data_IF_074460105326
#
_entry.id   IF_074460105326
#
_cell.length_a   1.000
_cell.length_b   1.000
_cell.length_c   1.000
_cell.angle_alpha   90.00
_cell.angle_beta   90.00
_cell.angle_gamma   90.00
#
_symmetry.space_group_name_H-M   'P 1'
#
loop_
_entity.id
_entity.type
_entity.pdbx_description
1 polymer ?
#
# COMPACT_ATOMS: atom_id res chain seq x y z
N UNK A 1 -10.57 15.16 4.88
CA UNK A 1 -9.88 14.01 5.48
C UNK A 1 -9.08 14.56 6.07
N UNK A 2 -8.02 15.32 5.61
CA UNK A 2 -7.01 16.19 6.97
C UNK A 2 -7.61 16.81 8.08
N UNK A 3 -8.73 18.04 7.59
CA UNK A 3 -9.13 18.23 8.36
C UNK A 3 -9.51 17.87 9.90
N UNK A 4 -10.03 16.73 9.37
CA UNK A 4 -10.75 15.53 10.50
C UNK A 4 -9.37 15.50 11.55
N UNK A 5 -8.39 15.14 11.08
CA UNK A 5 -7.04 14.13 11.51
C UNK A 5 -6.28 14.73 11.95
N UNK A 6 -6.01 16.17 11.12
CA UNK A 6 -4.74 16.95 11.93
C UNK A 6 -4.76 18.61 12.70
N UNK A 7 -3.91 18.00 13.98
CA UNK A 7 -4.07 19.75 14.49
C UNK A 7 -3.04 20.10 13.81
N UNK A 8 -2.83 21.54 13.36
CA UNK A 8 -2.15 22.80 13.16
C UNK A 8 -1.40 22.96 14.58
N UNK A 9 -1.71 22.70 15.81
CA UNK A 9 -0.64 23.36 16.73
C UNK A 9 0.02 22.23 17.66
N UNK A 10 -0.91 20.86 17.15
CA UNK A 10 -0.21 19.39 17.70
C UNK A 10 0.63 18.21 16.54
N UNK A 11 0.54 18.50 15.44
CA UNK A 11 0.75 17.81 14.58
C UNK A 11 1.87 18.10 13.32
N UNK A 12 2.55 17.61 13.01
CA UNK A 12 3.54 17.58 12.24
C UNK A 12 3.19 18.07 10.51
N UNK A 13 3.08 18.73 9.84
CA UNK A 13 2.64 18.37 8.82
C UNK A 13 3.73 17.42 7.79
N UNK A 14 5.10 17.57 8.20
CA UNK A 14 5.70 16.88 7.23
C UNK A 14 5.73 15.23 7.89
N UNK A 15 5.38 15.27 9.22
CA UNK A 15 5.13 13.40 9.53
C UNK A 15 3.50 13.00 8.60
N UNK A 16 2.39 14.02 8.87
CA UNK A 16 1.11 13.80 8.38
C UNK A 16 1.52 13.47 6.95
N UNK A 17 2.54 14.02 6.03
CA UNK A 17 2.55 14.23 4.20
C UNK A 17 3.31 12.70 4.35
N UNK A 18 4.26 12.33 5.20
CA UNK A 18 5.30 11.30 5.27
C UNK A 18 4.23 10.02 5.35
N UNK A 19 3.61 9.70 6.05
CA UNK A 19 2.43 8.51 6.63
C UNK A 19 1.50 8.98 5.53
N UNK A 20 0.57 9.74 5.00
CA UNK A 20 0.06 9.51 4.32
C UNK A 20 0.09 9.12 2.66
N UNK A 21 1.38 9.96 2.50
CA UNK A 21 2.21 9.07 1.35
C UNK A 21 2.73 8.10 1.06
N UNK A 22 3.34 7.46 2.07
CA UNK A 22 4.07 6.53 1.59
C UNK A 22 3.59 5.44 2.59
N UNK A 23 2.79 5.77 3.26
CA UNK A 23 2.31 3.96 3.87
C UNK A 23 1.73 2.90 2.95
N UNK A 24 1.59 3.36 1.99
CA UNK A 24 1.27 2.20 0.65
C UNK A 24 2.58 2.04 -0.47
N UNK A 25 3.73 2.50 0.12
CA UNK A 25 4.45 2.44 -1.15
C UNK A 25 5.11 0.82 -1.70
N UNK A 26 4.88 -0.26 -0.74
CA UNK A 26 5.42 -1.43 -1.09
C UNK A 26 4.15 -2.03 -2.00
N UNK A 27 3.03 -1.24 -2.57
CA UNK A 27 2.01 -1.61 -3.71
C UNK A 27 2.74 -1.34 -5.08
N UNK A 28 3.86 -0.42 -4.88
CA UNK A 28 4.72 -0.21 -6.16
C UNK A 28 5.41 -1.22 -7.11
N UNK A 29 4.77 -1.75 -8.21
CA UNK A 29 5.47 -2.79 -8.90
C UNK A 29 4.58 -3.81 -8.48
N UNK A 30 3.98 -4.39 -7.66
CA UNK A 30 3.26 -5.02 -6.80
C UNK A 30 2.21 -5.46 -7.66
N UNK A 31 1.33 -4.84 -8.21
CA UNK A 31 0.22 -5.39 -9.54
C UNK A 31 1.48 -5.57 -10.94
N UNK A 32 0.55 -6.51 -11.87
CA UNK A 32 1.25 -6.87 -13.02
C UNK A 32 -0.36 -7.55 -14.00
N UNK A 33 -0.11 -7.05 -15.03
CA UNK A 33 -1.29 -7.43 -15.75
C UNK A 33 -1.26 -8.61 -16.33
N UNK A 34 -2.27 -9.85 -16.16
CA UNK A 34 -2.60 -10.97 -16.56
C UNK A 34 -3.72 -11.56 -16.82
N UNK A 35 -4.37 -12.31 -17.19
CA UNK A 35 -5.86 -13.23 -17.71
C UNK A 35 -6.35 -14.27 -16.36
N UNK A 36 -7.37 -13.84 -16.07
CA UNK A 36 -8.22 -14.96 -15.81
C UNK A 36 -9.20 -15.63 -16.39
N UNK A 37 -9.72 -16.89 -16.42
CA UNK A 37 -10.81 -17.43 -16.67
C UNK A 37 -11.53 -16.94 -15.65
N UNK A 38 -12.90 -16.53 -16.50
CA UNK A 38 -14.62 -16.15 -15.94
C UNK A 38 -15.64 -16.73 -17.05
N UNK A 39 -16.91 -17.44 -15.96
CA UNK A 39 -17.54 -18.36 -16.51
C UNK A 39 -18.21 -17.64 -17.12
N UNK A 40 -18.63 -17.32 -17.97
CA UNK A 40 -20.09 -16.61 -18.48
C UNK A 40 -21.30 -16.86 -18.43
N UNK A 41 -22.22 -15.86 -17.40
CA UNK A 41 -23.62 -16.79 -16.84
C UNK A 41 -24.72 -16.89 -18.26
N UNK A 42 -24.45 -16.38 -19.08
CA UNK A 42 -25.36 -16.67 -20.12
C UNK A 42 -24.61 -17.71 -21.63
N UNK A 43 -24.11 -17.79 -21.38
CA UNK A 43 -23.55 -18.64 -22.32
C UNK A 43 -22.66 -20.30 -21.50
N UNK A 44 -22.65 -20.10 -20.64
CA UNK A 44 -21.70 -20.72 -19.77
C UNK A 44 -20.34 -21.61 -19.93
N UNK A 45 -19.60 -20.50 -21.23
CA UNK A 45 -18.49 -20.64 -21.85
C UNK A 45 -17.90 -19.93 -20.54
N UNK A 46 -16.51 -20.31 -20.63
CA UNK A 46 -15.21 -19.76 -20.09
C UNK A 46 -14.48 -18.97 -21.12
N UNK A 47 -14.51 -17.38 -20.80
CA UNK A 47 -13.75 -16.65 -21.57
C UNK A 47 -12.19 -15.73 -20.63
N UNK A 48 -11.49 -15.70 -21.56
CA UNK A 48 -10.12 -14.64 -20.62
C UNK A 48 -10.81 -13.45 -20.40
N UNK A 49 -10.32 -12.82 -19.50
CA UNK A 49 -10.75 -11.46 -19.26
C UNK A 49 -9.01 -11.08 -18.73
N UNK A 50 -9.10 -9.64 -18.82
CA UNK A 50 -7.81 -9.05 -18.20
C UNK A 50 -8.21 -8.50 -16.73
N UNK A 51 -7.17 -8.88 -15.69
CA UNK A 51 -7.24 -9.26 -14.36
C UNK A 51 -6.01 -8.50 -14.20
N UNK A 52 -5.54 -8.39 -13.00
CA UNK A 52 -4.15 -7.90 -12.11
C UNK A 52 -3.87 -9.01 -11.33
N UNK A 53 -3.10 -9.62 -11.42
CA UNK A 53 -1.96 -10.52 -10.33
C UNK A 53 -0.88 -10.00 -9.56
N UNK A 54 -0.93 -10.10 -8.66
CA UNK A 54 -0.42 -9.82 -7.33
C UNK A 54 1.09 -10.87 -7.68
N UNK A 55 2.80 -10.15 -8.16
CA UNK A 55 3.42 -10.46 -7.83
C UNK A 55 4.97 -9.87 -6.82
N UNK A 56 4.62 -10.84 -5.74
CA UNK A 56 5.36 -10.00 -4.38
C UNK A 56 6.93 -10.49 -4.60
N UNK A 57 8.04 -9.96 -4.91
CA UNK A 57 9.59 -10.81 -4.61
C UNK A 57 9.79 -10.41 -3.54
N UNK A 58 9.48 -9.82 -2.60
CA UNK A 58 9.63 -8.98 -0.92
C UNK A 58 9.41 -9.90 -0.03
N UNK A 59 10.04 -10.73 1.31
CA UNK A 59 9.72 -11.70 1.62
C UNK A 59 9.14 -10.96 3.38
N UNK A 60 8.55 -9.81 2.51
CA UNK A 60 8.18 -8.43 4.00
C UNK A 60 6.22 -8.62 3.77
N UNK A 61 5.45 -8.11 5.11
CA UNK A 61 3.96 -7.67 5.01
C UNK A 61 4.29 -6.69 4.28
N UNK A 62 2.35 -6.40 4.26
CA UNK A 62 2.33 -4.93 3.44
C UNK A 62 3.42 -3.58 4.50
N UNK A 63 2.88 -3.44 5.51
CA UNK A 63 3.51 -2.51 6.36
C UNK A 63 4.84 -2.47 6.42
N UNK A 64 5.78 -3.47 6.67
CA UNK A 64 6.75 -3.52 6.80
C UNK A 64 8.00 -3.31 5.85
N UNK A 65 7.58 -3.85 4.61
CA UNK A 65 8.00 -3.50 3.55
C UNK A 65 8.20 -1.97 2.83
N UNK A 66 6.76 -1.66 3.05
CA UNK A 66 6.91 0.49 3.32
C UNK A 66 8.06 0.54 4.14
N UNK A 67 7.95 0.37 5.31
CA UNK A 67 8.96 1.05 6.22
C UNK A 67 10.30 0.44 5.58
N UNK A 68 10.62 -0.51 5.21
CA UNK A 68 11.75 -0.99 4.64
C UNK A 68 12.28 0.04 3.39
N UNK A 69 11.78 0.23 2.95
CA UNK A 69 11.60 1.04 1.46
C UNK A 69 12.21 1.92 1.86
N UNK A 70 11.32 2.71 2.55
CA UNK A 70 11.83 4.72 2.93
C UNK A 70 12.65 4.73 3.17
N UNK A 71 13.15 3.54 4.77
CA UNK A 71 14.14 3.73 5.32
C UNK A 71 15.60 3.55 4.62
N UNK A 72 15.56 3.45 3.21
CA UNK A 72 16.38 3.39 2.05
C UNK A 72 16.97 4.50 1.64
N UNK A 73 15.95 5.78 1.80
CA UNK A 73 15.92 6.99 1.74
C UNK A 73 16.31 7.87 2.37
N UNK A 74 15.08 7.75 3.35
CA UNK A 74 15.05 8.87 4.39
C UNK A 74 14.74 8.18 5.74
N UNK A 75 15.28 8.66 7.07
CA UNK A 75 15.24 7.84 8.31
C UNK A 75 14.28 8.27 8.57
N UNK A 76 13.01 7.54 8.90
CA UNK A 76 11.87 8.03 9.25
C UNK A 76 12.34 7.97 11.22
N UNK A 77 10.88 8.65 11.47
CA UNK A 77 10.23 8.87 13.11
C UNK A 77 10.06 7.87 13.52
N UNK A 78 10.33 7.26 14.45
CA UNK A 78 9.95 6.00 15.43
C UNK A 78 8.22 5.89 15.24
N UNK A 79 7.61 7.07 15.08
CA UNK A 79 6.12 7.66 15.51
C UNK A 79 5.68 7.01 13.59
N UNK A 80 6.52 8.58 12.86
CA UNK A 80 6.08 7.47 11.48
C UNK A 80 6.00 6.37 11.16
N UNK A 81 7.10 5.83 11.53
CA UNK A 81 7.65 4.01 10.90
C UNK A 81 6.62 3.10 11.42
N UNK A 82 5.97 3.48 12.69
CA UNK A 82 4.95 2.64 13.21
C UNK A 82 3.88 3.00 12.63
N UNK A 83 3.03 4.28 12.54
CA UNK A 83 2.12 4.52 11.49
C UNK A 83 2.13 3.84 10.50
N UNK A 84 3.23 4.17 9.61
CA UNK A 84 3.11 2.83 8.30
C UNK A 84 3.26 1.65 8.39
N UNK A 85 4.09 0.85 9.48
CA UNK A 85 3.69 -0.23 9.83
C UNK A 85 2.21 -0.86 10.18
N UNK A 86 1.62 -0.21 10.77
CA UNK A 86 0.03 -0.35 11.21
C UNK A 86 -1.30 0.06 10.83
N UNK A 87 -1.08 0.65 9.48
CA UNK A 87 -2.25 1.09 8.82
C UNK A 87 -2.88 0.23 7.95
N UNK A 88 -2.86 -1.03 8.01
CA UNK A 88 -3.79 -1.68 7.65
C UNK A 88 -4.71 -2.92 8.87
N UNK A 89 -3.98 -2.40 10.22
CA UNK A 89 -4.80 -2.50 11.26
C UNK A 89 -4.20 -3.95 12.17
N UNK A 90 -3.22 -4.23 11.71
CA UNK A 90 -2.14 -5.57 12.09
C UNK A 90 -2.57 -6.85 11.72
#
# INVERSE_FOLDING_TARGET
MREKHFDPEADSEESFAICALLHDICKAGFYKPGTRNVKNPQTGVWEKKPYYTIDDSYPYGHGEKSVFLVERFMRLKTSEAIAIRWHMGG
#
